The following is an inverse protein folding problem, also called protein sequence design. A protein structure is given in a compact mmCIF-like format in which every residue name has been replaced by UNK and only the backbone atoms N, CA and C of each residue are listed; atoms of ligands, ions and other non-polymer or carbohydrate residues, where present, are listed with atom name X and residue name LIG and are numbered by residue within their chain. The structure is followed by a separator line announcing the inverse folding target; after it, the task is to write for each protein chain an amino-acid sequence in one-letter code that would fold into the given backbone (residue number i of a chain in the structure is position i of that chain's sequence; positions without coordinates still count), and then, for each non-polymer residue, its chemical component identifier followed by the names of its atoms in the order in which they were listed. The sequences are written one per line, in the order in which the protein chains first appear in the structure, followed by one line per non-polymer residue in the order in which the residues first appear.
data_IF_336869501424
#
_entry.id   IF_336869501424
#
_cell.length_a   1.000
_cell.length_b   1.000
_cell.length_c   1.000
_cell.angle_alpha   90.00
_cell.angle_beta   90.00
_cell.angle_gamma   90.00
#
_symmetry.space_group_name_H-M   'P 1'
#
loop_
_entity.id
_entity.type
_entity.pdbx_description
1 polymer ?
#
# COMPACT_ATOMS: atom_id res chain seq x y z
N UNK A 1 -28.09 -5.49 -9.56
CA UNK A 1 -27.48 -4.23 -10.73
C UNK A 1 -26.71 -3.64 -9.75
N UNK A 2 -26.73 -2.96 -8.26
CA UNK A 2 -26.08 -2.49 -7.48
C UNK A 2 -24.42 -2.89 -6.75
N UNK A 3 -24.69 -4.50 -6.57
CA UNK A 3 -23.37 -5.24 -6.04
C UNK A 3 -22.76 -5.21 -7.31
N UNK A 4 -22.78 -5.53 -8.64
CA UNK A 4 -22.00 -5.56 -9.19
C UNK A 4 -21.26 -4.32 -10.25
N UNK A 5 -21.92 -3.44 -9.55
CA UNK A 5 -21.53 -1.88 -9.77
C UNK A 5 -20.49 -1.75 -8.71
N UNK A 6 -20.71 -1.84 -7.58
CA UNK A 6 -19.78 -1.65 -6.38
C UNK A 6 -18.10 -2.94 -6.85
N UNK A 7 -18.41 -3.90 -6.77
CA UNK A 7 -17.41 -5.07 -7.40
C UNK A 7 -16.60 -4.19 -8.74
N UNK A 8 -16.96 -4.10 -9.36
CA UNK A 8 -16.53 -3.83 -10.62
C UNK A 8 -15.72 -1.84 -10.54
N UNK A 9 -16.38 -1.56 -9.54
CA UNK A 9 -15.49 -0.20 -8.95
C UNK A 9 -14.02 -0.34 -8.19
N UNK A 10 -14.87 -1.37 -7.43
CA UNK A 10 -13.58 -2.28 -6.04
C UNK A 10 -11.93 -2.26 -7.17
N UNK A 11 -12.48 -3.53 -8.43
CA UNK A 11 -11.43 -4.27 -9.21
C UNK A 11 -10.67 -3.33 -9.77
N UNK A 12 -11.11 -2.08 -10.10
CA UNK A 12 -10.64 -0.95 -11.10
C UNK A 12 -9.72 -0.45 -10.03
N UNK A 13 -10.01 -0.08 -9.11
CA UNK A 13 -9.31 0.75 -8.59
C UNK A 13 -8.00 -0.25 -8.36
N UNK A 14 -8.17 -1.33 -7.59
CA UNK A 14 -6.98 -1.97 -6.83
C UNK A 14 -6.32 -2.41 -8.71
N UNK A 15 -6.58 -2.05 -9.67
CA UNK A 15 -5.98 -2.82 -10.64
C UNK A 15 -5.15 -0.89 -11.18
N UNK A 16 -5.47 0.01 -10.96
CA UNK A 16 -5.05 1.46 -11.03
C UNK A 16 -3.78 1.56 -9.95
N UNK A 17 -4.41 1.22 -8.86
CA UNK A 17 -3.52 1.38 -7.93
C UNK A 17 -1.93 0.58 -8.34
N UNK A 18 -1.71 -1.33 -8.79
CA UNK A 18 -1.35 -1.73 -9.15
C UNK A 18 -0.09 -1.25 -10.09
N UNK A 19 -0.85 -0.61 -10.99
CA UNK A 19 -0.03 0.16 -12.32
C UNK A 19 0.87 1.61 -11.49
N UNK A 20 0.11 2.56 -10.73
CA UNK A 20 0.55 3.30 -9.96
C UNK A 20 1.77 2.90 -9.25
N UNK A 21 1.65 1.98 -8.39
CA UNK A 21 3.13 1.31 -7.19
C UNK A 21 4.24 0.66 -8.78
N UNK A 22 3.44 0.36 -9.36
CA UNK A 22 4.52 -0.26 -10.58
C UNK A 22 5.38 0.88 -11.15
N UNK A 23 4.63 2.09 -11.33
CA UNK A 23 5.63 2.94 -12.06
C UNK A 23 6.39 3.94 -11.31
N UNK A 24 5.63 3.69 -10.10
CA UNK A 24 6.37 4.52 -9.37
C UNK A 24 8.11 3.76 -9.53
N UNK A 25 7.82 2.04 -8.68
CA UNK A 25 9.02 1.85 -8.67
C UNK A 25 9.87 1.71 -10.07
N UNK A 26 9.20 1.47 -10.94
CA UNK A 26 10.21 1.26 -12.23
C UNK A 26 10.92 2.92 -12.48
N UNK A 27 10.62 4.23 -12.04
CA UNK A 27 10.49 5.26 -12.47
C UNK A 27 11.36 5.74 -11.40
N UNK A 28 11.70 5.72 -9.83
CA UNK A 28 12.29 6.21 -8.98
C UNK A 28 13.17 5.29 -7.90
N UNK A 29 12.94 3.82 -8.76
CA UNK A 29 13.38 2.58 -7.69
C UNK A 29 12.42 2.83 -6.20
N UNK A 30 12.89 1.65 -5.62
CA UNK A 30 12.03 1.40 -4.70
C UNK A 30 10.67 0.80 -4.35
N UNK A 31 10.32 -0.12 -2.98
CA UNK A 31 8.95 -0.21 -3.14
C UNK A 31 8.28 0.72 -2.41
N UNK A 32 6.98 0.34 -3.10
CA UNK A 32 5.45 0.96 -2.12
C UNK A 32 4.74 0.28 -1.34
N UNK A 33 4.47 1.05 -0.35
CA UNK A 33 3.77 -0.05 0.80
C UNK A 33 2.35 0.88 0.84
N UNK A 34 1.26 -0.09 1.68
CA UNK A 34 0.05 -0.02 1.98
C UNK A 34 0.04 -0.01 3.53
N UNK A 35 0.31 1.37 4.56
CA UNK A 35 0.16 1.16 5.67
C UNK A 35 -2.03 1.36 6.10
N UNK A 36 -2.47 0.27 6.84
CA UNK A 36 -3.89 0.71 7.25
C UNK A 36 -3.97 0.82 8.53
N UNK A 37 -4.36 2.06 8.41
CA UNK A 37 -4.24 3.04 9.97
C UNK A 37 -5.97 2.79 10.46
N UNK A 38 -6.23 2.40 11.84
CA UNK A 38 -7.50 2.05 11.93
C UNK A 38 -7.74 2.93 13.32
N UNK A 39 -8.90 3.30 13.65
CA UNK A 39 -8.91 4.42 14.75
C UNK A 39 -9.46 3.11 15.92
N UNK A 40 -8.90 3.39 17.19
CA UNK A 40 -9.04 2.46 18.40
C UNK A 40 -9.13 3.79 19.40
N UNK A 41 -10.43 3.82 19.94
CA UNK A 41 -10.92 4.92 21.02
C UNK A 41 -10.22 6.48 20.19
N UNK A 42 -8.96 7.22 21.12
CA UNK A 42 -8.35 8.19 20.89
C UNK A 42 -7.38 7.95 19.93
N UNK A 43 -6.74 7.00 19.71
CA UNK A 43 -5.40 6.72 18.76
C UNK A 43 -5.66 5.95 17.66
N UNK A 44 -5.06 6.58 16.74
CA UNK A 44 -4.65 5.29 15.05
C UNK A 44 -3.16 5.02 15.62
N UNK A 45 -3.74 3.66 15.15
CA UNK A 45 -3.27 2.12 15.38
C UNK A 45 -2.99 1.59 13.59
N UNK A 46 -1.61 1.28 13.76
CA UNK A 46 -1.43 0.30 12.53
C UNK A 46 -2.24 -0.66 12.90
N UNK A 47 -2.53 -1.22 11.86
CA UNK A 47 -3.45 -2.95 12.04
C UNK A 47 -2.29 -3.65 11.03
N UNK A 48 -1.95 -3.27 9.97
CA UNK A 48 -0.91 -4.21 9.27
C UNK A 48 0.64 -3.95 9.99
N UNK A 49 1.00 -4.11 11.39
CA UNK A 49 2.31 -3.76 11.74
C UNK A 49 3.15 -4.19 10.98
N UNK A 50 3.15 -5.81 9.87
CA UNK A 50 4.17 -6.53 9.24
C UNK A 50 4.77 -5.19 8.26
N UNK A 51 3.71 -4.72 7.98
CA UNK A 51 4.23 -3.96 6.61
C UNK A 51 5.56 -2.42 7.52
N UNK A 52 5.44 -2.13 8.68
CA UNK A 52 6.70 -1.80 9.38
C UNK A 52 8.18 -2.28 9.30
N UNK A 53 8.11 -3.76 9.23
CA UNK A 53 9.49 -4.66 9.20
C UNK A 53 9.78 -4.47 7.86
N UNK A 54 8.78 -5.13 6.78
CA UNK A 54 9.18 -4.33 5.20
C UNK A 54 9.56 -2.99 5.01
N UNK A 55 9.10 -2.13 5.40
CA UNK A 55 9.29 -0.90 5.49
C UNK A 55 11.15 -0.48 5.99
N UNK A 56 11.01 -1.37 6.86
CA UNK A 56 12.47 -1.09 7.85
C UNK A 56 13.52 -1.92 6.53
N UNK A 57 13.35 -2.96 6.08
CA UNK A 57 14.50 -3.68 5.35
C UNK A 57 14.50 -3.09 3.81
N UNK A 58 13.69 -2.44 3.34
CA UNK A 58 13.76 -1.85 2.41
C UNK A 58 14.46 -0.63 2.74
N UNK A 59 14.14 -0.05 3.49
CA UNK A 59 15.20 1.25 3.97
C UNK A 59 16.74 0.93 4.19
N UNK A 60 17.12 -0.52 4.71
CA UNK A 60 17.88 -0.82 4.90
C UNK A 60 18.42 -0.99 3.05
N UNK A 61 17.70 -2.01 2.46
CA UNK A 61 18.50 -1.75 1.06
C UNK A 61 18.58 -0.64 0.40
N UNK A 62 17.73 0.39 0.53
CA UNK A 62 18.24 1.43 -0.38
C UNK A 62 19.48 2.48 0.52
N UNK A 63 20.17 1.99 1.83
CA UNK A 63 21.38 2.42 2.09
C UNK A 63 22.53 2.30 1.84
N UNK A 64 21.98 0.61 1.39
CA UNK A 64 23.38 -0.16 1.08
C UNK A 64 23.42 0.16 -0.18
N UNK A 65 22.72 0.72 -1.15
CA UNK A 65 23.00 1.05 -2.55
C UNK A 65 23.84 2.47 -2.69
#
# INVERSE_FOLDING_TARGET
MIINISRNFYQNELEFQKRTHKKFTDKYGGKVFYIISVKEGKKKIIHNPEVIEELKEEIKRLQQN
#
